data_IF_234129782285
#
_entry.id   IF_234129782285
#
_cell.length_a   1.000
_cell.length_b   1.000
_cell.length_c   1.000
_cell.angle_alpha   90.00
_cell.angle_beta   90.00
_cell.angle_gamma   90.00
#
_symmetry.space_group_name_H-M   'P 1'
#
loop_
_entity.id
_entity.type
_entity.pdbx_description
1 polymer ?
#
# COMPACT_ATOMS: atom_id res chain seq x y z
N UNK A 1 -28.59 8.91 6.70
CA UNK A 1 -27.58 9.82 7.81
C UNK A 1 -27.41 8.52 9.00
N UNK A 2 -25.98 7.54 7.89
CA UNK A 2 -25.52 6.62 8.96
C UNK A 2 -24.63 7.13 10.08
N UNK A 3 -24.60 7.10 11.21
CA UNK A 3 -24.07 7.38 12.72
C UNK A 3 -22.55 6.91 12.00
N UNK A 4 -21.62 7.81 11.64
CA UNK A 4 -20.43 7.45 12.55
C UNK A 4 -20.54 8.27 13.42
N UNK A 5 -19.93 6.98 14.13
CA UNK A 5 -20.68 7.43 15.89
C UNK A 5 -19.02 7.76 16.45
N UNK A 6 -19.27 9.31 16.99
CA UNK A 6 -18.49 9.66 18.31
C UNK A 6 -17.64 8.61 18.54
N UNK A 7 -16.36 8.38 18.21
CA UNK A 7 -15.20 7.97 18.93
C UNK A 7 -14.61 9.29 18.24
N UNK A 8 -13.45 9.81 19.34
CA UNK A 8 -12.35 11.11 18.57
C UNK A 8 -11.40 10.52 18.11
N UNK A 9 -11.53 9.80 16.92
CA UNK A 9 -10.55 8.98 16.33
C UNK A 9 -9.42 10.17 16.13
N UNK A 10 -8.35 10.26 17.12
CA UNK A 10 -7.61 11.29 16.18
C UNK A 10 -6.68 10.38 15.56
N UNK A 11 -6.46 10.64 13.96
CA UNK A 11 -5.53 10.49 13.39
C UNK A 11 -4.65 11.25 13.23
N UNK A 12 -3.37 11.15 13.09
CA UNK A 12 -2.15 11.08 13.34
C UNK A 12 -1.65 11.74 11.36
N UNK A 13 -2.19 11.03 10.70
CA UNK A 13 -2.11 10.94 9.18
C UNK A 13 -3.40 10.64 8.77
N UNK A 14 -4.07 11.66 7.96
CA UNK A 14 -4.88 11.23 6.68
C UNK A 14 -4.60 11.49 5.26
N UNK A 15 -4.50 10.48 4.89
CA UNK A 15 -4.15 10.66 3.64
C UNK A 15 -4.85 10.14 2.07
N UNK A 16 -5.21 10.61 0.84
CA UNK A 16 -6.32 10.13 -0.38
C UNK A 16 -4.99 9.51 -0.94
N UNK A 17 -5.12 7.90 -0.58
CA UNK A 17 -4.87 6.83 -2.16
C UNK A 17 -5.23 6.96 -3.10
N UNK A 18 -4.73 6.77 -3.98
CA UNK A 18 -5.08 6.65 -5.35
C UNK A 18 -4.59 5.33 -6.04
N UNK A 19 -5.30 4.67 -6.17
CA UNK A 19 -4.54 3.06 -6.42
C UNK A 19 -4.89 2.91 -8.36
N UNK A 20 -3.89 2.58 -9.00
CA UNK A 20 -4.07 2.75 -10.43
C UNK A 20 -3.63 0.69 -10.71
N UNK A 21 -4.62 0.82 -11.61
CA UNK A 21 -4.91 -0.58 -11.99
C UNK A 21 -6.08 -1.34 -12.94
N UNK A 22 -5.91 -1.91 -14.20
CA UNK A 22 -5.94 -2.20 -15.56
C UNK A 22 -6.72 -0.66 -16.14
N UNK A 23 -5.75 0.54 -16.05
CA UNK A 23 -6.14 1.56 -16.43
C UNK A 23 -7.18 2.20 -16.18
N UNK A 24 -7.97 1.74 -14.54
CA UNK A 24 -8.55 2.60 -14.10
C UNK A 24 -8.06 2.95 -12.83
N UNK A 25 -8.39 3.80 -12.22
CA UNK A 25 -8.34 4.42 -11.11
C UNK A 25 -9.07 4.61 -9.74
N UNK A 26 -9.01 4.17 -8.66
CA UNK A 26 -10.07 4.44 -7.73
C UNK A 26 -9.33 5.12 -6.32
N UNK A 27 -9.65 6.24 -5.80
CA UNK A 27 -9.90 6.60 -4.58
C UNK A 27 -10.34 6.03 -3.17
N UNK A 28 -9.07 5.93 -2.36
CA UNK A 28 -9.15 5.34 -0.65
C UNK A 28 -8.82 6.55 0.45
N UNK A 29 -9.42 6.31 1.15
CA UNK A 29 -8.51 7.48 2.71
C UNK A 29 -7.29 6.57 3.78
N UNK A 30 -6.40 6.64 3.32
CA UNK A 30 -5.23 5.89 4.44
C UNK A 30 -5.32 6.76 5.46
N UNK A 31 -4.82 6.26 6.60
CA UNK A 31 -5.05 6.91 7.69
C UNK A 31 -3.72 5.79 8.78
N UNK A 32 -3.18 6.64 9.38
CA UNK A 32 -2.10 6.11 10.53
C UNK A 32 -2.29 7.22 11.68
N UNK A 33 -2.02 6.31 12.53
CA UNK A 33 -2.40 6.88 13.78
C UNK A 33 -0.95 5.92 14.94
N UNK A 34 -0.72 6.15 15.81
CA UNK A 34 0.27 5.67 17.26
C UNK A 34 0.08 3.63 17.80
N UNK A 35 -1.33 3.45 17.02
CA UNK A 35 -1.96 1.97 17.09
C UNK A 35 -1.51 1.86 15.59
N UNK A 36 -2.35 1.57 14.85
CA UNK A 36 -2.54 1.40 13.62
C UNK A 36 -2.19 1.84 12.41
N UNK A 37 -1.73 1.38 11.33
CA UNK A 37 -2.23 1.82 10.14
C UNK A 37 -2.90 1.08 9.36
N UNK A 38 -3.59 1.63 8.30
CA UNK A 38 -4.81 1.40 8.18
C UNK A 38 -6.39 2.24 6.83
N UNK A 39 -6.92 1.57 6.40
CA UNK A 39 -7.64 2.77 5.25
C UNK A 39 -9.17 2.36 6.08
N UNK A 40 -9.87 3.34 5.63
CA UNK A 40 -11.16 4.03 6.29
C UNK A 40 -12.36 2.98 5.38
N UNK A 41 -13.02 2.18 6.11
CA UNK A 41 -14.21 1.46 5.89
C UNK A 41 -15.43 1.96 5.67
N UNK A 42 -16.05 1.34 5.29
CA UNK A 42 -18.14 2.07 5.34
C UNK A 42 -18.63 0.58 5.79
N UNK A 43 -18.56 0.69 7.21
CA UNK A 43 -18.92 -0.74 8.02
C UNK A 43 -17.52 -1.77 7.56
N UNK A 44 -17.77 -3.14 7.07
CA UNK A 44 -16.81 -3.94 6.88
C UNK A 44 -15.80 -4.01 5.23
N UNK A 45 -16.33 -2.72 4.66
CA UNK A 45 -15.96 -2.71 3.04
C UNK A 45 -15.09 -1.43 2.87
N UNK A 46 -14.25 -1.13 2.07
CA UNK A 46 -13.25 -0.54 1.79
C UNK A 46 -14.13 0.43 1.16
N UNK A 47 -13.59 1.82 2.04
CA UNK A 47 -14.68 3.27 1.36
C UNK A 47 -13.72 4.00 0.37
N UNK A 48 -14.83 3.89 -0.71
CA UNK A 48 -14.17 4.45 -1.96
C UNK A 48 -14.54 5.04 -2.35
N UNK A 49 -13.72 6.79 -3.21
CA UNK A 49 -14.62 7.59 -4.16
C UNK A 49 -14.10 7.38 -5.71
N UNK A 50 -15.14 7.98 -6.13
CA UNK A 50 -15.35 7.83 -7.80
C UNK A 50 -14.37 9.16 -8.12
N UNK A 51 -13.82 9.97 -7.38
CA UNK A 51 -13.09 10.91 -7.69
C UNK A 51 -12.00 11.66 -6.25
N UNK A 52 -10.74 12.07 -6.97
CA UNK A 52 -10.36 12.70 -6.11
C UNK A 52 -10.97 13.45 -5.45
N UNK A 53 -11.43 14.60 -5.97
CA UNK A 53 -11.97 15.60 -5.08
C UNK A 53 -13.01 15.32 -4.33
N UNK A 54 -13.50 14.32 -4.72
CA UNK A 54 -14.65 13.23 -3.62
C UNK A 54 -13.92 13.39 -2.24
N UNK A 55 -12.98 12.42 -2.65
CA UNK A 55 -11.71 12.05 -1.25
C UNK A 55 -11.62 13.06 -0.54
N UNK A 56 -10.96 14.11 -1.07
CA UNK A 56 -10.57 15.26 -0.63
C UNK A 56 -11.31 16.07 0.39
N UNK A 57 -12.67 16.09 -0.25
CA UNK A 57 -14.13 16.69 0.07
C UNK A 57 -14.55 15.70 1.09
N UNK A 58 -14.39 14.85 1.16
CA UNK A 58 -14.73 14.30 2.71
C UNK A 58 -13.58 14.30 4.06
N UNK A 59 -12.49 14.11 3.61
CA UNK A 59 -11.27 14.18 4.03
C UNK A 59 -11.29 15.83 5.09
N UNK A 60 -11.53 16.72 4.44
CA UNK A 60 -11.82 18.29 4.60
C UNK A 60 -12.90 18.40 5.48
N UNK A 61 -14.13 17.74 5.51
CA UNK A 61 -15.15 17.19 6.21
C UNK A 61 -14.85 16.78 7.88
N UNK A 62 -13.32 16.41 7.57
CA UNK A 62 -13.14 16.37 9.44
C UNK A 62 -12.32 17.30 10.40
N UNK A 63 -13.09 17.88 10.87
CA UNK A 63 -12.79 19.31 11.21
C UNK A 63 -11.86 19.14 12.11
N UNK A 64 -11.14 18.65 12.37
CA UNK A 64 -10.06 18.07 13.60
C UNK A 64 -8.62 18.65 13.03
N UNK A 65 -8.60 17.94 11.44
CA UNK A 65 -7.51 17.56 10.88
C UNK A 65 -7.05 18.55 10.04
N UNK A 66 -5.94 19.28 10.68
CA UNK A 66 -5.16 20.24 10.28
C UNK A 66 -3.51 20.17 9.49
N UNK A 67 -3.32 19.45 9.22
CA UNK A 67 -2.65 18.41 8.47
C UNK A 67 -2.85 19.29 6.98
N UNK A 68 -1.46 19.38 5.94
CA UNK A 68 -1.86 19.10 4.69
C UNK A 68 -2.31 17.88 4.47
N UNK A 69 -3.42 18.11 3.46
CA UNK A 69 -3.89 16.49 2.84
C UNK A 69 -2.78 16.12 1.59
N UNK A 70 -2.70 15.14 1.63
CA UNK A 70 -1.75 14.51 0.74
C UNK A 70 -2.49 13.78 -0.40
N UNK A 71 -1.57 13.33 -1.64
CA UNK A 71 -2.38 12.80 -2.34
C UNK A 71 -1.33 11.46 -2.78
N UNK A 72 -1.27 10.31 -2.28
CA UNK A 72 -0.09 9.08 -2.60
C UNK A 72 -0.79 8.12 -3.73
N UNK A 73 -0.33 7.98 -5.08
CA UNK A 73 -0.69 7.40 -6.27
C UNK A 73 0.61 5.87 -6.10
N UNK A 74 -0.42 4.80 -5.94
CA UNK A 74 -0.07 3.31 -6.39
C UNK A 74 -0.20 2.60 -7.52
N UNK A 75 0.66 2.97 -8.66
CA UNK A 75 0.67 2.44 -9.50
C UNK A 75 0.46 0.73 -9.83
N UNK A 76 -0.28 0.10 -9.56
CA UNK A 76 -0.18 -1.73 -9.67
C UNK A 76 -0.40 -1.78 -11.21
N UNK A 77 -0.17 -1.30 -12.15
CA UNK A 77 -0.08 -1.71 -13.50
C UNK A 77 1.89 -1.91 -13.64
N UNK A 78 2.35 -0.80 -12.99
CA UNK A 78 3.86 -1.46 -13.26
C UNK A 78 4.66 -2.37 -12.20
N UNK A 79 3.66 -2.79 -11.42
CA UNK A 79 3.98 -4.39 -10.45
C UNK A 79 3.61 -5.66 -11.87
N UNK A 80 2.06 -5.05 -12.25
CA UNK A 80 1.97 -6.37 -12.91
C UNK A 80 2.94 -6.07 -14.08
N UNK A 81 3.60 -4.86 -14.88
CA UNK A 81 4.69 -5.10 -15.77
C UNK A 81 5.82 -5.66 -15.46
N UNK A 82 5.79 -5.36 -13.83
CA UNK A 82 7.34 -5.70 -13.01
C UNK A 82 7.35 -7.49 -13.17
N UNK A 83 6.18 -8.16 -12.48
CA UNK A 83 5.88 -9.43 -12.46
C UNK A 83 5.89 -9.92 -13.75
N UNK A 84 5.63 -9.74 -15.04
CA UNK A 84 5.68 -9.80 -16.26
C UNK A 84 7.07 -9.36 -17.28
N UNK A 85 7.93 -9.07 -16.04
CA UNK A 85 9.87 -8.60 -16.75
C UNK A 85 9.18 -7.93 -17.77
N UNK A 86 8.25 -7.34 -18.14
CA UNK A 86 8.13 -5.85 -19.35
C UNK A 86 8.91 -4.58 -19.03
N UNK A 87 8.96 -4.45 -17.47
CA UNK A 87 10.24 -3.14 -17.02
C UNK A 87 10.82 -3.68 -16.30
N UNK A 88 12.10 -2.80 -16.07
CA UNK A 88 13.05 -3.07 -14.46
C UNK A 88 12.56 -3.31 -13.23
N UNK A 89 13.37 -4.48 -12.31
CA UNK A 89 12.88 -4.53 -11.30
C UNK A 89 12.76 -3.25 -10.43
N UNK A 90 12.00 -2.17 -9.93
CA UNK A 90 12.38 -1.13 -8.60
C UNK A 90 11.97 -1.53 -7.60
N UNK A 91 12.83 -1.91 -6.57
CA UNK A 91 12.97 -2.70 -4.80
C UNK A 91 12.04 -1.10 -4.24
N UNK A 92 11.55 -0.21 -4.48
CA UNK A 92 11.35 1.17 -3.54
C UNK A 92 9.54 0.54 -4.23
N UNK A 93 9.58 0.55 -5.41
CA UNK A 93 7.99 0.23 -6.04
C UNK A 93 6.98 -0.68 -5.80
N UNK A 94 8.37 -1.91 -5.43
CA UNK A 94 7.80 -3.37 -4.82
C UNK A 94 7.44 -3.22 -3.43
N UNK A 95 8.20 -2.58 -3.19
CA UNK A 95 8.24 -2.28 -1.17
C UNK A 95 6.83 -1.48 -1.09
N UNK A 96 6.39 -0.29 -1.40
CA UNK A 96 5.57 0.54 -1.32
C UNK A 96 4.27 -0.30 -1.41
N UNK A 97 4.59 -0.66 -2.87
CA UNK A 97 3.18 -1.70 -2.98
C UNK A 97 2.83 -2.89 -1.92
N UNK A 98 3.88 -3.35 -1.22
CA UNK A 98 3.58 -4.82 -0.91
C UNK A 98 3.06 -3.63 0.66
N UNK A 99 3.65 -2.61 1.03
CA UNK A 99 3.54 -2.10 2.52
C UNK A 99 1.77 -1.72 2.03
N UNK A 100 1.33 -1.03 1.12
CA UNK A 100 0.09 -0.32 1.08
C UNK A 100 -0.76 -1.68 1.54
N UNK A 101 -0.25 -2.69 0.58
CA UNK A 101 -1.57 -3.58 0.60
C UNK A 101 -1.67 -4.65 1.53
N UNK A 102 -0.51 -4.20 2.06
CA UNK A 102 -0.60 -5.15 3.84
C UNK A 102 -1.73 -4.77 4.72
N UNK A 103 -1.39 -3.29 4.31
CA UNK A 103 -2.16 -2.46 5.23
C UNK A 103 -3.67 -2.62 5.22
N UNK A 104 -4.07 -2.53 3.41
CA UNK A 104 -5.35 -2.75 2.91
C UNK A 104 -5.66 -3.91 3.30
N UNK A 105 -4.99 -5.09 3.27
CA UNK A 105 -5.35 -6.54 3.70
C UNK A 105 -5.85 -6.59 4.94
N UNK A 106 -5.14 -5.87 5.94
CA UNK A 106 -5.01 -6.06 7.58
C UNK A 106 -6.53 -5.41 7.90
N UNK A 107 -7.02 -3.70 6.99
CA UNK A 107 -8.13 -3.46 7.26
C UNK A 107 -9.53 -3.97 6.89
N UNK A 108 -9.52 -4.95 5.77
CA UNK A 108 -10.25 -5.45 4.95
C UNK A 108 -10.46 -6.61 5.89
N UNK A 109 -9.73 -7.46 6.42
CA UNK A 109 -9.55 -8.27 6.69
C UNK A 109 -9.59 -9.75 6.05
N UNK A 110 -8.97 -9.63 4.79
CA UNK A 110 -8.54 -10.54 3.43
C UNK A 110 -7.15 -10.82 3.50
N UNK A 111 -6.90 -12.26 3.69
CA UNK A 111 -5.25 -12.41 4.06
C UNK A 111 -4.64 -11.98 2.96
N UNK A 112 -3.71 -11.75 2.84
CA UNK A 112 -2.58 -10.99 2.09
C UNK A 112 -1.11 -12.31 2.64
N UNK A 113 -0.90 -12.75 0.78
CA UNK A 113 0.63 -13.80 1.28
C UNK A 113 1.69 -12.50 1.73
N UNK A 114 1.50 -11.19 1.51
CA UNK A 114 2.68 -10.81 1.99
C UNK A 114 2.85 -10.24 3.21
N UNK A 115 1.67 -10.71 4.26
CA UNK A 115 1.75 -10.42 5.34
C UNK A 115 2.45 -11.57 6.61
N UNK A 116 2.58 -13.09 5.68
CA UNK A 116 3.00 -14.25 5.87
C UNK A 116 4.63 -13.93 6.73
N UNK A 117 4.47 -14.21 8.36
CA UNK A 117 5.86 -13.96 9.14
C UNK A 117 6.85 -15.15 9.38
N UNK A 118 7.02 -15.42 8.10
CA UNK A 118 7.77 -16.73 8.04
C UNK A 118 9.10 -16.10 7.42
N UNK A 119 10.32 -17.11 7.06
CA UNK A 119 11.52 -16.74 6.92
C UNK A 119 11.80 -16.34 5.90
N UNK A 120 11.08 -16.96 4.72
CA UNK A 120 11.77 -16.77 3.19
C UNK A 120 10.94 -15.08 3.17
N UNK A 121 9.44 -14.67 3.35
CA UNK A 121 9.07 -13.54 3.37
C UNK A 121 9.40 -12.53 3.83
N UNK A 122 10.29 -12.92 5.10
CA UNK A 122 10.95 -11.97 5.52
C UNK A 122 12.39 -11.56 4.92
N UNK A 123 12.60 -12.68 4.84
CA UNK A 123 14.05 -12.06 3.99
C UNK A 123 13.99 -11.53 2.44
N UNK A 124 12.80 -11.84 1.63
CA UNK A 124 12.53 -11.09 0.80
C UNK A 124 12.22 -9.67 1.21
N UNK A 125 11.96 -9.43 2.10
CA UNK A 125 11.22 -7.79 2.41
C UNK A 125 12.22 -7.28 2.99
N UNK A 126 13.35 -7.86 3.90
CA UNK A 126 14.91 -7.11 4.12
C UNK A 126 15.64 -7.03 2.96
N UNK A 127 15.37 -7.64 1.90
CA UNK A 127 16.26 -7.32 0.75
C UNK A 127 15.24 -6.32 -0.22
N UNK A 128 14.27 -6.27 -0.16
CA UNK A 128 13.70 -4.94 -0.69
C UNK A 128 14.12 -3.84 0.01
N UNK A 129 13.92 -4.30 1.07
CA UNK A 129 14.28 -2.70 2.09
C UNK A 129 15.42 -2.36 2.40
N UNK A 130 16.58 -2.76 1.43
CA UNK A 130 18.03 -2.70 1.88
C UNK A 130 17.93 -2.21 0.36
N UNK A 131 17.44 -3.08 -1.11
CA UNK A 131 17.04 -2.50 -2.45
C UNK A 131 17.17 -0.64 -2.02
N UNK A 132 16.24 -0.40 -1.37
CA UNK A 132 16.02 1.45 -1.18
C UNK A 132 17.35 2.04 -1.05
N UNK A 133 17.98 1.34 -0.72
CA UNK A 133 19.70 2.49 -0.52
C UNK A 133 19.54 3.77 0.12
N UNK A 134 18.75 3.98 0.80
CA UNK A 134 18.13 4.63 1.86
C UNK A 134 19.33 5.37 2.51
N UNK A 135 19.80 7.02 2.39
CA UNK A 135 20.94 6.84 3.02
C UNK A 135 21.19 7.20 4.67
N UNK A 136 20.31 7.24 5.41
CA UNK A 136 20.14 6.72 6.60
C UNK A 136 21.03 4.97 6.73
N UNK A 137 20.95 4.75 6.36
CA UNK A 137 20.93 3.19 6.20
C UNK A 137 22.50 2.70 5.49
N UNK A 138 22.14 2.65 4.18
CA UNK A 138 23.43 2.76 3.01
C UNK A 138 24.07 3.84 3.43
N UNK A 139 24.95 3.69 4.54
CA UNK A 139 26.52 4.94 4.65
C UNK A 139 27.49 4.71 3.72
N UNK A 140 27.13 3.84 2.95
CA UNK A 140 28.66 3.13 1.45
C UNK A 140 27.91 3.86 0.67
N UNK A 141 29.31 4.13 -0.15
CA UNK A 141 28.58 4.94 -1.51
C UNK A 141 28.51 3.66 -2.45
N UNK A 142 28.81 2.42 -1.98
CA UNK A 142 28.06 1.41 -2.58
C UNK A 142 26.86 0.98 -3.06
N UNK A 143 26.41 1.20 -4.46
CA UNK A 143 24.58 0.52 -4.43
C UNK A 143 24.27 -1.05 -3.89
N UNK A 144 23.56 -1.07 -3.14
CA UNK A 144 23.41 -2.61 -2.91
C UNK A 144 22.08 -3.36 -3.77
N UNK A 145 22.18 -3.87 -4.71
CA UNK A 145 21.07 -4.42 -5.94
C UNK A 145 20.85 -6.02 -5.19
N UNK A 146 19.24 -6.04 -4.76
CA UNK A 146 19.02 -7.43 -3.81
C UNK A 146 18.99 -8.39 -5.10
N UNK A 147 19.70 -9.64 -4.54
CA UNK A 147 19.79 -10.73 -5.37
C UNK A 147 19.31 -11.84 -4.83
N UNK A 148 18.32 -12.50 -5.89
CA UNK A 148 16.82 -13.57 -5.56
C UNK A 148 17.19 -14.60 -5.83
N UNK A 149 17.47 -15.59 -4.95
CA UNK A 149 17.04 -17.24 -5.53
C UNK A 149 15.90 -17.51 -6.13
N UNK A 150 16.10 -18.60 -6.78
CA UNK A 150 15.03 -19.05 -7.27
C UNK A 150 13.65 -19.16 -6.54
N UNK A 151 13.71 -19.81 -5.48
CA UNK A 151 12.26 -20.08 -4.42
C UNK A 151 12.40 -18.69 -3.90
N UNK A 152 12.86 -17.54 -3.83
CA UNK A 152 12.49 -16.34 -3.14
C UNK A 152 11.84 -15.48 -4.83
N UNK A 153 12.42 -15.59 -5.84
CA UNK A 153 11.97 -15.24 -6.86
C UNK A 153 10.38 -15.65 -7.18
N UNK A 154 9.99 -16.81 -7.19
CA UNK A 154 8.80 -17.33 -6.87
C UNK A 154 7.71 -17.26 -6.22
N UNK A 155 8.52 -16.96 -4.86
CA UNK A 155 7.57 -16.92 -3.62
C UNK A 155 7.48 -14.58 -3.81
N UNK A 156 8.30 -14.25 -4.21
CA UNK A 156 8.27 -12.85 -4.32
C UNK A 156 7.04 -12.42 -5.70
N UNK A 157 6.72 -13.11 -6.57
CA UNK A 157 6.00 -13.45 -7.71
C UNK A 157 4.72 -13.44 -6.99
N UNK A 158 4.33 -14.82 -6.18
CA UNK A 158 3.17 -15.21 -5.75
C UNK A 158 2.63 -13.71 -4.71
N UNK A 159 3.64 -13.11 -4.15
CA UNK A 159 3.27 -11.73 -3.30
C UNK A 159 2.69 -10.86 -3.84
N UNK A 160 3.00 -10.62 -5.00
CA UNK A 160 3.29 -9.35 -5.95
C UNK A 160 1.46 -9.77 -6.50
N UNK A 161 1.37 -10.75 -7.09
CA UNK A 161 0.37 -11.63 -7.90
C UNK A 161 -1.01 -11.36 -6.83
N UNK A 162 -0.47 -11.82 -5.57
CA UNK A 162 -1.55 -11.84 -4.42
C UNK A 162 -2.43 -11.00 -4.58
N UNK A 163 -1.53 -9.66 -4.56
CA UNK A 163 -1.56 -7.90 -3.78
C UNK A 163 -2.33 -7.25 -4.98
N UNK A 164 -1.75 -8.01 -6.37
CA UNK A 164 -2.18 -7.21 -7.57
C UNK A 164 -4.05 -7.46 -7.42
N UNK A 165 -4.28 -9.07 -7.03
CA UNK A 165 -5.68 -9.57 -7.05
C UNK A 165 -6.31 -8.85 -5.92
N UNK A 166 -6.03 -8.41 -4.68
CA UNK A 166 -6.53 -7.50 -3.96
C UNK A 166 -7.18 -6.36 -4.66
N UNK A 167 -6.31 -5.39 -4.96
CA UNK A 167 -6.43 -4.32 -5.32
C UNK A 167 -7.09 -4.30 -6.39
N UNK A 168 -7.22 -5.73 -7.50
CA UNK A 168 -8.79 -5.01 -8.54
C UNK A 168 -10.05 -5.94 -7.92
N UNK A 169 -9.80 -6.39 -6.93
CA UNK A 169 -11.53 -7.14 -6.41
C UNK A 169 -11.88 -5.82 -5.44
N UNK A 170 -11.17 -4.28 -5.24
CA UNK A 170 -11.76 -3.12 -4.33
C UNK A 170 -12.25 -2.14 -5.42
N UNK A 171 -11.37 -2.60 -7.27
CA UNK A 171 -12.07 -1.77 -7.68
C UNK A 171 -13.86 -2.42 -8.77
N UNK A 172 -14.23 -3.00 -8.08
CA UNK A 172 -15.14 -3.40 -8.40
C UNK A 172 -16.65 -3.16 -7.43
#
# INVERSE_FOLDING_TARGET
MSHLQQVDTQFDCLEVICFIIDESEFYCIWFSDDKTDGFLLDGSILKVFQSKDAALTFLKSFSSYKKIIKTTTYNANKIVQIVMRTIPFDSHIVLDFWNIVGDLSNSIGIPYEGNKKDNLTNSIYDKLFYGNNLPTINTSTRIYTPQFTGEEQVRLTTILKDGISLVRKMNL
#
